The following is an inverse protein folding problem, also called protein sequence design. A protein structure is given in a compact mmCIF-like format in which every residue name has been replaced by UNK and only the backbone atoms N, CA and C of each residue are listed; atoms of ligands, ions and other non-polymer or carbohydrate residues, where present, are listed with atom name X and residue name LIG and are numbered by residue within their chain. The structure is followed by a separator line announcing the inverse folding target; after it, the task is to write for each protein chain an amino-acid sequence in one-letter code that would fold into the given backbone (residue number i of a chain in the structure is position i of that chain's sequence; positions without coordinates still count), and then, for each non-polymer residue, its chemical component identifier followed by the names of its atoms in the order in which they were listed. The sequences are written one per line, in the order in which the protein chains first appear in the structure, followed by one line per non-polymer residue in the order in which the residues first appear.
data_IF_124064893977
#
_entry.id   IF_124064893977
#
_cell.length_a   1.000
_cell.length_b   1.000
_cell.length_c   1.000
_cell.angle_alpha   90.00
_cell.angle_beta   90.00
_cell.angle_gamma   90.00
#
_symmetry.space_group_name_H-M   'P 1'
#
loop_
_entity.id
_entity.type
_entity.pdbx_description
1 polymer ?
#
# COMPACT_ATOMS: atom_id res chain seq x y z
N UNK A 1 7.56 -14.14 -15.11
CA UNK A 1 6.52 -12.71 -14.92
C UNK A 1 7.57 -12.29 -13.76
N UNK A 2 6.89 -10.86 -13.84
CA UNK A 2 7.65 -10.11 -12.98
C UNK A 2 6.96 -10.06 -11.67
N UNK A 3 7.99 -10.17 -10.75
CA UNK A 3 7.75 -9.83 -9.29
C UNK A 3 8.23 -8.63 -8.74
N UNK A 4 8.21 -8.48 -7.49
CA UNK A 4 8.71 -6.98 -6.32
C UNK A 4 8.96 -7.77 -5.60
N UNK A 5 9.75 -7.41 -4.70
CA UNK A 5 9.76 -7.96 -3.09
C UNK A 5 10.54 -6.56 -2.47
N UNK A 6 9.90 -6.42 -1.60
CA UNK A 6 10.20 -5.45 -0.48
C UNK A 6 10.75 -5.40 0.83
N UNK A 7 11.95 -5.34 1.06
CA UNK A 7 12.65 -5.80 2.13
C UNK A 7 13.58 -5.26 3.17
N UNK A 8 13.28 -5.46 4.38
CA UNK A 8 13.73 -4.34 5.59
C UNK A 8 14.89 -4.93 6.31
N UNK A 9 15.99 -5.12 6.85
CA UNK A 9 16.99 -5.54 7.84
C UNK A 9 17.03 -4.40 8.84
N UNK A 10 17.51 -5.43 10.38
CA UNK A 10 17.28 -4.78 11.24
C UNK A 10 18.43 -5.48 11.96
N UNK A 11 19.59 -4.27 13.07
CA UNK A 11 18.85 -3.40 13.78
C UNK A 11 18.70 -1.69 12.52
N UNK A 12 18.12 -1.27 12.66
CA UNK A 12 18.35 0.29 11.96
C UNK A 12 18.53 0.74 13.29
N UNK A 13 19.77 1.79 13.28
CA UNK A 13 19.84 2.99 13.96
C UNK A 13 19.88 4.25 13.99
N UNK A 14 18.57 5.19 12.98
CA UNK A 14 17.84 6.59 12.92
C UNK A 14 19.15 6.74 11.78
N UNK A 15 19.05 7.76 11.80
CA UNK A 15 19.80 8.98 10.21
C UNK A 15 21.33 8.74 10.53
N UNK A 16 21.45 8.64 9.43
CA UNK A 16 22.86 8.04 9.03
C UNK A 16 23.17 7.27 7.89
N UNK A 17 24.33 7.11 7.67
CA UNK A 17 24.88 5.86 6.60
C UNK A 17 24.04 4.10 6.94
N UNK A 18 23.62 3.81 5.60
CA UNK A 18 22.92 2.42 5.86
C UNK A 18 23.85 1.26 6.21
N UNK A 19 22.72 0.85 6.92
CA UNK A 19 24.22 -0.70 7.87
C UNK A 19 24.42 -1.29 6.33
N UNK A 20 25.96 -2.08 7.05
CA UNK A 20 26.06 -2.72 6.27
C UNK A 20 25.06 -3.86 6.07
N UNK A 21 24.62 -4.77 6.73
CA UNK A 21 23.70 -5.81 6.16
C UNK A 21 22.75 -5.22 5.12
N UNK A 22 22.57 -3.85 5.09
CA UNK A 22 21.25 -3.14 3.84
C UNK A 22 22.31 -3.30 2.71
N UNK A 23 23.24 -2.76 2.87
CA UNK A 23 24.11 -2.33 1.94
C UNK A 23 24.17 -3.85 0.93
N UNK A 24 24.45 -4.53 1.78
CA UNK A 24 25.32 -6.24 1.40
C UNK A 24 23.61 -6.83 0.68
N UNK A 25 22.66 -6.94 1.36
CA UNK A 25 21.45 -7.34 0.72
C UNK A 25 20.92 -6.48 -0.33
N UNK A 26 21.52 -5.45 -0.74
CA UNK A 26 21.12 -4.45 -1.85
C UNK A 26 22.03 -5.29 -3.17
N UNK A 27 23.01 -4.84 -2.60
CA UNK A 27 24.51 -5.34 -3.62
C UNK A 27 23.80 -6.96 -4.07
N UNK A 28 23.52 -7.91 -3.48
CA UNK A 28 22.99 -9.38 -3.41
C UNK A 28 22.01 -9.43 -4.03
N UNK A 29 21.03 -8.51 -4.47
CA UNK A 29 19.70 -8.11 -5.30
C UNK A 29 19.97 -7.63 -6.55
N UNK A 30 21.20 -6.89 -6.79
CA UNK A 30 22.23 -5.96 -7.66
C UNK A 30 22.27 -6.88 -8.69
N UNK A 31 23.66 -7.88 -7.70
CA UNK A 31 24.18 -8.96 -8.60
C UNK A 31 23.28 -10.25 -9.12
N UNK A 32 22.12 -10.10 -8.39
CA UNK A 32 21.12 -10.81 -9.30
C UNK A 32 20.24 -10.17 -10.55
N UNK A 33 20.87 -9.35 -11.20
CA UNK A 33 20.22 -8.58 -12.09
C UNK A 33 18.97 -7.94 -12.02
N UNK A 34 18.45 -7.83 -10.64
CA UNK A 34 17.39 -7.15 -10.12
C UNK A 34 17.38 -5.85 -10.21
N UNK A 35 16.52 -4.59 -10.58
CA UNK A 35 16.25 -3.77 -10.76
C UNK A 35 15.68 -3.13 -9.09
N UNK A 36 16.57 -2.56 -8.48
CA UNK A 36 16.55 -2.16 -7.00
C UNK A 36 16.54 -0.60 -6.81
N UNK A 37 15.60 -0.20 -5.60
CA UNK A 37 14.91 1.04 -5.08
C UNK A 37 15.79 0.53 -3.57
N UNK A 38 16.44 1.74 -3.20
CA UNK A 38 17.03 1.42 -1.80
C UNK A 38 16.71 3.09 -1.31
N UNK A 39 15.71 2.91 -0.52
CA UNK A 39 14.88 3.82 0.54
C UNK A 39 14.84 3.78 2.00
N UNK A 40 14.36 5.11 2.36
CA UNK A 40 14.36 4.70 4.10
C UNK A 40 13.87 3.59 4.55
N UNK A 41 12.73 3.35 3.98
CA UNK A 41 11.82 2.01 4.83
C UNK A 41 11.85 0.72 4.24
N UNK A 42 12.85 0.53 3.71
CA UNK A 42 13.75 -0.61 2.52
C UNK A 42 14.32 -0.39 1.49
N UNK A 43 14.45 -1.73 1.06
CA UNK A 43 14.60 -2.39 -0.15
C UNK A 43 13.94 -2.54 -0.86
N UNK A 44 13.34 -2.64 -2.46
CA UNK A 44 12.83 -2.68 -3.11
C UNK A 44 13.36 -3.23 -4.09
N UNK A 45 13.16 -4.44 -4.36
CA UNK A 45 13.80 -5.19 -5.97
C UNK A 45 13.12 -5.91 -6.91
N UNK A 46 12.81 -5.81 -8.21
CA UNK A 46 12.06 -5.96 -9.20
C UNK A 46 12.98 -6.45 -10.01
N UNK A 47 12.32 -7.69 -10.91
CA UNK A 47 12.72 -8.10 -11.97
C UNK A 47 11.50 -9.68 -12.18
N UNK A 48 12.38 -10.37 -13.30
CA UNK A 48 11.58 -11.45 -13.31
C UNK A 48 11.46 -13.20 -12.24
N UNK A 49 10.24 -13.46 -12.09
CA UNK A 49 10.29 -14.52 -10.91
C UNK A 49 11.25 -14.86 -10.92
N UNK A 50 11.62 -15.97 -11.93
CA UNK A 50 12.73 -17.01 -11.86
C UNK A 50 14.04 -16.34 -11.26
N UNK A 51 14.01 -14.71 -11.44
CA UNK A 51 15.85 -14.50 -11.01
C UNK A 51 15.42 -14.15 -9.46
N UNK A 52 14.21 -13.32 -9.39
CA UNK A 52 14.18 -12.66 -7.99
C UNK A 52 13.91 -13.78 -6.96
N UNK A 53 13.10 -14.77 -7.11
CA UNK A 53 12.78 -16.35 -6.01
C UNK A 53 13.87 -16.59 -6.20
N UNK A 54 15.01 -16.91 -6.87
CA UNK A 54 16.11 -17.19 -6.70
C UNK A 54 17.06 -16.71 -6.34
N UNK A 55 17.52 -15.30 -6.14
CA UNK A 55 17.90 -14.10 -5.38
C UNK A 55 17.38 -14.20 -4.18
N UNK A 56 16.65 -14.48 -3.52
CA UNK A 56 16.26 -14.63 -1.86
C UNK A 56 16.68 -15.44 -1.16
N UNK A 57 17.88 -16.34 -1.60
CA UNK A 57 18.41 -16.96 -0.20
C UNK A 57 19.86 -16.09 -0.06
N UNK A 58 20.42 -15.68 -1.10
CA UNK A 58 21.62 -15.02 -1.21
C UNK A 58 21.42 -13.34 -0.53
N UNK A 59 20.00 -12.79 -0.68
CA UNK A 59 19.85 -11.48 -0.25
C UNK A 59 19.49 -11.72 1.57
N UNK A 60 19.16 -13.19 1.23
CA UNK A 60 19.04 -13.11 2.87
C UNK A 60 20.16 -13.83 3.54
N UNK A 61 21.20 -14.47 3.43
CA UNK A 61 22.42 -14.60 3.73
C UNK A 61 23.25 -13.27 3.72
N UNK A 62 23.41 -12.34 2.90
CA UNK A 62 24.17 -10.87 3.09
C UNK A 62 23.76 -10.19 3.85
N UNK A 63 22.25 -10.03 4.23
CA UNK A 63 21.83 -9.49 5.79
C UNK A 63 22.03 -10.14 6.85
N UNK A 64 22.12 -11.40 6.85
CA UNK A 64 22.41 -11.65 8.44
C UNK A 64 23.65 -11.72 8.09
N UNK A 65 25.07 -12.07 7.64
CA UNK A 65 26.01 -12.23 7.17
C UNK A 65 26.54 -10.76 7.67
N UNK A 66 26.00 -9.64 7.17
CA UNK A 66 26.65 -8.50 7.43
C UNK A 66 25.60 -7.76 8.82
N UNK A 67 25.49 -8.84 9.57
CA UNK A 67 24.96 -8.37 10.83
C UNK A 67 23.41 -8.19 11.40
N UNK A 68 22.24 -8.23 10.15
CA UNK A 68 21.13 -8.17 10.30
C UNK A 68 20.75 -9.23 11.64
N UNK A 69 20.11 -9.27 12.57
CA UNK A 69 19.52 -9.92 13.49
C UNK A 69 17.71 -10.51 13.03
N UNK A 70 17.43 -9.39 11.95
CA UNK A 70 15.65 -10.04 11.58
C UNK A 70 15.60 -9.16 10.30
N UNK A 71 15.27 -10.20 9.03
CA UNK A 71 15.21 -9.69 7.81
C UNK A 71 13.75 -9.71 7.81
N UNK A 72 12.39 -8.61 7.45
CA UNK A 72 11.19 -8.87 7.18
C UNK A 72 11.32 -8.76 5.38
N UNK A 73 10.36 -9.45 4.60
CA UNK A 73 10.10 -9.29 3.54
C UNK A 73 8.90 -9.88 2.95
N UNK A 74 8.48 -8.88 2.08
CA UNK A 74 7.49 -8.77 1.19
C UNK A 74 7.15 -9.15 -0.28
N UNK A 75 6.34 -10.30 -0.58
CA UNK A 75 6.72 -10.41 -2.02
C UNK A 75 5.24 -10.29 -2.63
N UNK A 76 5.25 -9.77 -4.22
CA UNK A 76 3.94 -8.72 -4.33
C UNK A 76 4.28 -8.97 -6.41
N UNK A 77 3.06 -9.37 -6.89
CA UNK A 77 3.05 -9.42 -8.27
C UNK A 77 2.59 -7.67 -8.57
N UNK A 78 3.19 -6.96 -9.72
CA UNK A 78 2.93 -5.72 -10.03
C UNK A 78 1.39 -5.95 -10.51
N UNK A 79 0.42 -6.94 -10.28
CA UNK A 79 -1.15 -6.40 -10.20
C UNK A 79 -1.27 -6.50 -8.89
N UNK A 80 -0.77 -7.19 -7.92
CA UNK A 80 -1.06 -6.95 -6.31
C UNK A 80 -1.49 -5.94 -5.67
N UNK A 81 -2.41 -5.64 -6.12
CA UNK A 81 -2.73 -3.67 -6.15
C UNK A 81 -3.51 -3.02 -6.51
N UNK A 82 -3.64 -3.45 -8.02
CA UNK A 82 -4.15 -2.91 -8.80
C UNK A 82 -5.42 -3.95 -9.09
N UNK A 83 -6.94 -3.35 -8.82
CA UNK A 83 -8.33 -4.08 -9.12
C UNK A 83 -7.91 -4.22 -10.93
N UNK A 84 -8.46 -5.51 -11.57
CA UNK A 84 -8.33 -5.71 -12.56
C UNK A 84 -8.80 -4.65 -13.34
N UNK A 85 -8.27 -3.88 -14.21
CA UNK A 85 -8.76 -2.78 -15.37
C UNK A 85 -9.67 -3.59 -16.17
N UNK A 86 -10.93 -3.12 -16.18
CA UNK A 86 -12.20 -3.49 -17.12
C UNK A 86 -12.67 -4.06 -15.95
N UNK A 87 -12.73 -4.33 -14.59
CA UNK A 87 -13.56 -5.13 -13.77
C UNK A 87 -14.71 -3.89 -13.34
N UNK A 88 -16.12 -4.72 -13.56
CA UNK A 88 -17.18 -3.94 -13.04
C UNK A 88 -16.92 -3.74 -11.63
N UNK A 89 -17.57 -2.07 -11.54
CA UNK A 89 -17.32 -1.70 -10.36
C UNK A 89 -17.87 -2.38 -8.98
N UNK A 90 -17.10 -2.39 -7.72
CA UNK A 90 -17.55 -3.32 -6.41
C UNK A 90 -18.92 -2.33 -6.22
N UNK A 91 -19.61 -3.09 -5.42
CA UNK A 91 -20.90 -3.02 -5.01
C UNK A 91 -20.74 -1.30 -3.95
N UNK A 92 -19.53 -1.12 -3.35
CA UNK A 92 -18.63 -0.05 -2.77
C UNK A 92 -18.91 1.02 -4.05
N UNK A 93 -18.25 0.62 -4.98
CA UNK A 93 -18.10 1.65 -5.92
C UNK A 93 -18.92 2.23 -6.67
N UNK A 94 -19.82 1.31 -6.93
CA UNK A 94 -21.87 1.57 -7.39
C UNK A 94 -22.44 2.54 -6.00
N UNK A 95 -22.56 2.00 -4.54
CA UNK A 95 -22.93 3.16 -3.41
C UNK A 95 -22.05 4.59 -3.56
N UNK A 96 -20.50 4.54 -3.51
CA UNK A 96 -20.24 5.66 -3.71
C UNK A 96 -20.64 6.38 -5.23
N UNK A 97 -20.81 6.02 -6.40
CA UNK A 97 -20.88 6.68 -7.13
C UNK A 97 -22.35 7.20 -7.12
N UNK A 98 -23.49 6.50 -6.58
CA UNK A 98 -24.70 6.82 -6.24
C UNK A 98 -24.93 7.85 -5.95
N UNK A 99 -23.90 8.18 -4.37
CA UNK A 99 -23.98 9.00 -3.36
C UNK A 99 -23.34 10.22 -4.43
N UNK A 100 -22.35 10.29 -4.99
CA UNK A 100 -22.03 11.81 -5.90
C UNK A 100 -22.94 12.47 -6.63
N UNK A 101 -24.21 11.24 -7.38
CA UNK A 101 -25.08 11.45 -8.40
C UNK A 101 -26.06 12.34 -7.62
N UNK A 102 -26.38 11.86 -6.02
CA UNK A 102 -27.30 12.40 -5.45
C UNK A 102 -26.63 13.77 -4.47
N UNK A 103 -25.46 14.17 -4.39
CA UNK A 103 -24.79 15.40 -4.15
C UNK A 103 -24.61 16.22 -5.21
N UNK A 104 -24.54 15.58 -6.59
CA UNK A 104 -24.28 16.30 -7.63
C UNK A 104 -22.84 16.85 -8.38
N UNK A 105 -21.92 16.26 -7.31
CA UNK A 105 -20.74 16.63 -7.40
C UNK A 105 -19.36 15.06 -7.23
N UNK A 106 -18.30 15.22 -7.70
CA UNK A 106 -17.65 14.29 -6.96
C UNK A 106 -17.32 14.54 -5.23
N UNK A 107 -16.79 13.57 -4.50
CA UNK A 107 -16.82 13.11 -2.76
C UNK A 107 -15.61 13.84 -2.81
N UNK A 108 -14.66 14.07 -3.61
CA UNK A 108 -13.53 15.16 -3.55
C UNK A 108 -14.13 16.47 -3.20
N UNK A 109 -14.55 17.20 -4.35
CA UNK A 109 -14.86 18.36 -4.44
C UNK A 109 -15.43 18.77 -3.29
N UNK A 110 -16.37 17.99 -2.25
CA UNK A 110 -17.11 18.36 -1.48
C UNK A 110 -16.55 19.24 -0.39
N UNK A 111 -17.12 20.41 -0.23
CA UNK A 111 -17.02 20.74 1.25
C UNK A 111 -16.91 20.04 2.42
N UNK A 112 -16.92 20.55 3.82
CA UNK A 112 -16.45 19.24 4.65
C UNK A 112 -18.30 19.25 5.48
N UNK A 113 -18.85 20.00 5.62
CA UNK A 113 -20.35 19.42 5.59
C UNK A 113 -20.65 18.56 4.39
N UNK A 114 -20.31 18.89 3.35
CA UNK A 114 -20.66 17.82 2.18
C UNK A 114 -19.59 16.39 2.45
N UNK A 115 -18.79 16.58 2.71
CA UNK A 115 -18.33 15.28 2.89
C UNK A 115 -18.58 14.11 4.25
N UNK A 116 -18.97 15.53 5.47
CA UNK A 116 -19.83 14.04 5.88
C UNK A 116 -21.22 13.52 6.15
N UNK A 117 -21.70 14.35 5.10
CA UNK A 117 -23.20 14.17 4.54
C UNK A 117 -23.17 13.00 3.84
N UNK A 118 -22.12 13.15 2.73
CA UNK A 118 -21.21 11.76 1.94
C UNK A 118 -21.26 10.16 2.97
N UNK A 119 -20.37 10.48 3.90
CA UNK A 119 -20.01 8.96 4.73
C UNK A 119 -21.40 9.08 5.62
N UNK A 120 -22.36 9.76 5.80
CA UNK A 120 -23.33 9.25 6.47
C UNK A 120 -24.21 8.45 5.16
N UNK A 121 -24.91 9.02 4.34
CA UNK A 121 -25.48 8.58 3.42
C UNK A 121 -24.72 7.16 3.04
N UNK A 122 -23.69 7.03 2.70
CA UNK A 122 -22.84 5.69 2.53
C UNK A 122 -22.72 4.79 3.81
N UNK A 123 -22.96 5.24 5.01
CA UNK A 123 -22.94 4.30 6.24
C UNK A 123 -25.01 3.83 5.99
N UNK A 124 -25.69 4.98 5.94
CA UNK A 124 -27.06 4.46 6.04
C UNK A 124 -27.41 3.73 4.90
N UNK A 125 -26.51 3.24 3.88
CA UNK A 125 -26.66 2.17 3.01
C UNK A 125 -25.47 0.73 2.81
N UNK A 126 -24.83 0.73 3.88
CA UNK A 126 -24.40 -0.39 4.59
C UNK A 126 -23.06 0.25 4.03
N UNK A 127 -22.05 0.59 3.23
CA UNK A 127 -20.99 0.71 2.68
C UNK A 127 -19.75 0.05 3.68
N UNK A 128 -19.75 0.73 5.15
CA UNK A 128 -18.81 0.30 5.97
C UNK A 128 -18.94 -0.91 6.63
N UNK A 129 -19.89 -1.87 6.13
CA UNK A 129 -20.16 -3.46 6.31
C UNK A 129 -18.74 -3.99 5.36
N UNK A 130 -18.31 -3.24 3.95
CA UNK A 130 -17.69 -3.84 3.09
C UNK A 130 -16.66 -4.26 3.48
N UNK A 131 -15.59 -4.95 2.93
CA UNK A 131 -14.06 -5.11 2.77
C UNK A 131 -13.58 -4.23 1.91
N UNK A 132 -12.37 -3.44 2.64
CA UNK A 132 -11.83 -1.87 2.24
C UNK A 132 -12.57 -1.23 2.25
N UNK A 133 -14.14 -0.81 3.17
CA UNK A 133 -14.71 0.97 2.90
C UNK A 133 -13.58 1.61 3.05
N UNK A 134 -13.47 1.70 4.52
CA UNK A 134 -12.72 2.63 4.94
C UNK A 134 -12.17 3.56 3.97
N UNK A 135 -10.62 2.62 3.57
CA UNK A 135 -9.73 3.04 2.89
C UNK A 135 -9.90 3.56 1.28
N UNK A 136 -11.26 3.01 0.59
CA UNK A 136 -11.50 3.59 -0.41
C UNK A 136 -12.76 4.70 -0.20
N UNK A 137 -13.44 4.63 0.87
CA UNK A 137 -13.86 5.79 0.69
C UNK A 137 -13.05 6.63 1.16
N UNK A 138 -11.93 6.43 2.14
CA UNK A 138 -11.45 7.97 2.36
C UNK A 138 -10.43 8.34 1.25
N UNK A 139 -10.31 7.31 -0.17
CA UNK A 139 -9.51 7.77 -1.26
C UNK A 139 -10.29 8.45 -2.07
N UNK A 140 -12.09 7.94 -2.12
CA UNK A 140 -13.05 9.38 -2.85
C UNK A 140 -12.82 10.61 -2.66
N UNK A 141 -13.13 10.30 -1.24
CA UNK A 141 -13.14 12.00 -0.25
C UNK A 141 -11.77 12.88 -0.31
N UNK A 142 -11.04 12.24 -0.58
CA UNK A 142 -9.61 12.78 -0.58
C UNK A 142 -9.08 13.38 0.87
N UNK A 143 -9.80 12.31 1.85
CA UNK A 143 -9.20 12.46 3.26
C UNK A 143 -8.52 11.05 3.65
N UNK A 144 -8.07 11.48 4.80
CA UNK A 144 -7.42 10.42 5.60
C UNK A 144 -8.36 9.16 5.95
N UNK A 145 -8.50 7.66 6.60
CA UNK A 145 -9.25 6.93 6.82
C UNK A 145 -9.58 7.62 8.46
N UNK A 146 -8.56 8.31 9.10
CA UNK A 146 -9.05 8.79 10.27
C UNK A 146 -10.18 9.77 10.25
N UNK A 147 -10.30 10.61 9.18
CA UNK A 147 -11.01 11.47 9.17
C UNK A 147 -12.19 10.86 8.71
N UNK A 148 -12.68 9.69 8.13
CA UNK A 148 -13.75 9.24 7.70
C UNK A 148 -14.49 8.40 8.75
N UNK A 149 -13.25 8.07 9.94
CA UNK A 149 -13.94 7.44 11.49
C UNK A 149 -14.37 8.56 11.89
N UNK A 150 -13.88 10.16 12.15
CA UNK A 150 -14.38 11.16 12.44
C UNK A 150 -15.75 11.70 12.08
N UNK A 151 -15.95 11.30 10.87
CA UNK A 151 -17.26 11.54 10.43
C UNK A 151 -18.16 11.06 10.55
N UNK A 152 -18.12 9.61 10.48
CA UNK A 152 -19.08 8.41 10.91
C UNK A 152 -19.08 8.89 13.08
N UNK A 153 -18.22 9.24 14.01
CA UNK A 153 -18.07 9.29 15.03
C UNK A 153 -19.33 10.91 15.76
N UNK A 154 -19.70 11.44 14.71
CA UNK A 154 -20.41 12.69 14.80
C UNK A 154 -21.96 12.41 14.68
N UNK A 155 -22.51 12.58 15.55
CA UNK A 155 -24.15 12.39 15.62
C UNK A 155 -24.16 14.25 14.99
N UNK A 156 -25.41 14.21 14.23
CA UNK A 156 -25.90 15.56 13.78
C UNK A 156 -26.29 16.52 15.24
#
# INVERSE_FOLDING_TARGET
MELQAEFTTEPFRGEGEPPEHAVLARAAAEEAGLSVDFGPLGTTARGDADALLGALPAIARAALDGGANRLTLQLSTPTAGREPAGAPPTTLERLIADVERELGCSLADLDRPGKQRAVRLLEERGAFAMRRAAPTIAEALGVTRFTVYNYLNREP
#
